data_IF_946909800537
#
_entry.id   IF_946909800537
#
_cell.length_a   1.000
_cell.length_b   1.000
_cell.length_c   1.000
_cell.angle_alpha   90.00
_cell.angle_beta   90.00
_cell.angle_gamma   90.00
#
_symmetry.space_group_name_H-M   'P 1'
#
loop_
_entity.id
_entity.type
_entity.pdbx_description
1 polymer ?
#
# COMPACT_ATOMS: atom_id res chain seq x y z
N UNK A 1 14.28 9.05 -17.80
CA UNK A 1 13.05 9.53 -16.96
C UNK A 1 12.78 8.97 -16.01
N UNK A 2 12.54 7.61 -15.50
CA UNK A 2 12.31 7.01 -13.97
C UNK A 2 13.69 7.80 -13.01
N UNK A 3 14.71 8.37 -13.34
CA UNK A 3 15.72 8.31 -12.42
C UNK A 3 15.43 10.00 -11.71
N UNK A 4 14.78 10.73 -12.63
CA UNK A 4 14.20 12.34 -12.54
C UNK A 4 12.70 12.36 -11.54
N UNK A 5 11.90 11.32 -11.97
CA UNK A 5 10.88 11.22 -10.90
C UNK A 5 11.14 10.79 -9.37
N UNK A 6 12.00 9.42 -9.58
CA UNK A 6 12.67 9.23 -8.31
C UNK A 6 12.79 10.17 -7.25
N UNK A 7 14.26 11.19 -8.12
CA UNK A 7 14.70 12.23 -6.81
C UNK A 7 14.00 13.13 -7.07
N UNK A 8 13.01 13.82 -7.12
CA UNK A 8 11.98 14.50 -7.56
C UNK A 8 10.91 14.04 -6.10
N UNK A 9 10.73 12.86 -6.01
CA UNK A 9 10.00 12.03 -4.80
C UNK A 9 10.38 11.99 -3.92
N UNK A 10 11.96 11.74 -3.70
CA UNK A 10 12.67 11.58 -2.25
C UNK A 10 13.41 13.25 -1.83
N UNK A 11 13.42 14.11 -3.27
CA UNK A 11 13.66 14.77 -2.59
C UNK A 11 12.34 16.16 -1.65
N UNK A 12 10.83 15.41 -2.21
CA UNK A 12 9.92 15.86 -1.94
C UNK A 12 9.73 15.31 -0.70
N UNK A 13 9.91 13.97 -0.30
CA UNK A 13 9.56 13.38 1.01
C UNK A 13 10.63 13.98 1.93
N UNK A 14 11.64 14.44 1.60
CA UNK A 14 12.56 14.70 2.56
C UNK A 14 12.34 16.05 3.03
N UNK A 15 11.88 17.29 2.12
CA UNK A 15 11.11 17.79 2.86
C UNK A 15 9.99 18.22 3.34
N UNK A 16 8.83 17.30 3.20
CA UNK A 16 7.82 16.83 3.87
C UNK A 16 7.97 16.01 5.52
N UNK A 17 9.06 15.49 5.30
CA UNK A 17 9.76 15.02 6.46
C UNK A 17 10.45 15.87 7.36
N UNK A 18 11.45 16.47 7.06
CA UNK A 18 11.76 17.76 7.84
C UNK A 18 10.75 18.55 8.59
N UNK A 19 9.68 19.29 7.87
CA UNK A 19 8.32 20.40 7.61
C UNK A 19 7.71 19.37 9.40
N UNK A 20 7.95 18.01 8.82
CA UNK A 20 6.79 17.33 9.85
C UNK A 20 7.59 17.34 11.38
N UNK A 21 8.94 16.74 11.15
CA UNK A 21 9.94 16.92 12.32
C UNK A 21 9.67 18.91 13.19
N UNK A 22 9.56 19.38 12.11
CA UNK A 22 9.94 20.92 12.69
C UNK A 22 8.23 21.03 13.19
N UNK A 23 7.34 20.56 13.04
CA UNK A 23 6.18 21.00 13.18
C UNK A 23 6.14 21.04 14.91
N UNK A 24 5.29 22.18 15.46
CA UNK A 24 5.25 22.76 16.65
C UNK A 24 4.24 21.98 17.34
N UNK A 25 3.55 21.84 16.55
CA UNK A 25 1.82 21.09 16.96
C UNK A 25 1.53 19.78 16.94
N UNK A 26 2.61 18.98 16.28
CA UNK A 26 2.64 17.76 15.95
C UNK A 26 2.84 16.59 16.85
N UNK A 27 2.17 15.67 17.64
CA UNK A 27 2.19 15.03 18.91
C UNK A 27 3.82 13.89 18.63
N UNK A 28 3.96 13.65 19.27
CA UNK A 28 5.58 12.69 19.39
C UNK A 28 4.81 11.29 18.53
N UNK A 29 3.62 11.13 18.62
CA UNK A 29 3.09 9.56 18.71
C UNK A 29 2.57 10.15 17.38
N UNK A 30 1.92 10.76 16.44
CA UNK A 30 1.76 10.80 14.67
C UNK A 30 3.52 10.51 14.09
N UNK A 31 4.56 11.34 15.06
CA UNK A 31 5.94 11.17 14.18
C UNK A 31 6.30 9.85 14.28
N UNK A 32 6.60 8.82 15.20
CA UNK A 32 6.44 7.95 15.64
C UNK A 32 5.28 6.76 14.96
N UNK A 33 4.01 7.20 14.77
CA UNK A 33 3.08 6.02 13.97
C UNK A 33 3.71 6.33 12.44
N UNK A 34 3.83 7.28 11.93
CA UNK A 34 4.50 7.58 10.63
C UNK A 34 5.50 6.91 10.25
N UNK A 35 6.76 6.85 10.94
CA UNK A 35 8.14 6.03 11.07
C UNK A 35 7.33 4.57 10.90
N UNK A 36 6.91 3.96 11.39
CA UNK A 36 6.55 2.79 11.54
C UNK A 36 5.38 1.99 10.55
N UNK A 37 4.20 2.78 9.77
CA UNK A 37 3.55 2.41 8.95
C UNK A 37 4.09 2.26 7.43
N UNK A 38 5.48 3.13 7.43
CA UNK A 38 6.01 2.82 5.98
C UNK A 38 6.73 1.33 5.99
N UNK A 39 7.56 0.69 6.92
CA UNK A 39 7.93 -0.65 6.83
C UNK A 39 6.58 -1.35 6.79
N UNK A 40 5.28 -1.16 7.37
CA UNK A 40 4.12 -2.01 7.76
C UNK A 40 3.03 -2.17 6.15
N UNK A 41 3.13 -0.70 5.67
CA UNK A 41 2.53 -0.73 4.85
C UNK A 41 3.93 -1.10 3.51
N UNK A 42 4.71 -1.10 3.42
CA UNK A 42 5.94 -2.44 2.61
C UNK A 42 5.63 -3.66 2.67
N UNK A 43 5.41 -3.85 3.86
CA UNK A 43 4.90 -5.66 4.52
C UNK A 43 3.37 -6.31 3.98
N UNK A 44 2.61 -5.02 3.81
CA UNK A 44 1.38 -5.39 3.37
C UNK A 44 1.13 -5.49 1.63
N UNK A 45 2.29 -4.49 1.13
CA UNK A 45 2.38 -4.33 -0.05
C UNK A 45 2.37 -5.92 -0.49
N UNK A 46 3.61 -5.66 -0.31
CA UNK A 46 4.66 -7.52 -0.21
C UNK A 46 3.22 -8.22 -0.45
N UNK A 47 2.79 -8.91 0.81
CA UNK A 47 1.92 -9.63 0.94
C UNK A 47 0.75 -9.70 -0.46
N UNK A 48 0.50 -8.88 -0.67
CA UNK A 48 -0.57 -8.78 -1.66
C UNK A 48 -0.01 -9.08 -3.25
N UNK A 49 1.39 -8.71 -3.11
CA UNK A 49 2.46 -8.78 -4.21
C UNK A 49 2.55 -10.86 -4.60
N UNK A 50 2.57 -11.54 -3.44
CA UNK A 50 2.40 -12.67 -3.50
C UNK A 50 1.45 -13.19 -3.16
N UNK A 51 0.29 -12.89 -3.22
CA UNK A 51 -0.85 -13.56 -2.72
C UNK A 51 -1.63 -14.83 -3.75
N UNK A 52 -1.39 -14.25 -5.05
CA UNK A 52 -1.64 -14.93 -6.20
C UNK A 52 -0.06 -16.00 -6.49
N UNK A 53 0.56 -15.85 -5.89
CA UNK A 53 1.76 -16.85 -6.36
C UNK A 53 1.32 -18.52 -5.96
N UNK A 54 1.09 -19.20 -6.48
CA UNK A 54 0.91 -21.23 -5.93
C UNK A 54 2.38 -21.36 -5.53
N UNK A 55 2.88 -20.77 -6.21
CA UNK A 55 4.57 -21.91 -5.24
C UNK A 55 4.85 -21.08 -3.38
N UNK A 56 4.06 -20.16 -3.47
CA UNK A 56 4.63 -19.93 -2.02
C UNK A 56 3.14 -20.40 -0.54
N UNK A 57 2.11 -20.92 -1.49
CA UNK A 57 0.72 -21.60 -1.02
C UNK A 57 0.41 -22.78 -1.40
N UNK A 58 1.15 -23.33 -1.63
CA UNK A 58 0.62 -24.82 -2.19
C UNK A 58 -0.81 -26.15 -1.53
N UNK A 59 -0.52 -25.83 -0.62
CA UNK A 59 -1.50 -26.39 0.04
C UNK A 59 -2.79 -25.55 -0.29
N UNK A 60 -2.95 -24.27 0.02
CA UNK A 60 -4.50 -23.55 0.16
C UNK A 60 -5.36 -22.90 -1.25
N UNK A 61 -4.46 -23.30 -2.37
CA UNK A 61 -4.64 -23.36 -3.62
C UNK A 61 -5.07 -21.87 -3.85
N UNK A 62 -4.74 -20.79 -4.19
CA UNK A 62 -4.81 -19.59 -3.93
C UNK A 62 -5.89 -18.90 -4.73
N UNK A 63 -6.10 -19.67 -5.74
CA UNK A 63 -7.79 -19.70 -5.90
C UNK A 63 -7.99 -20.87 -6.57
N UNK A 64 -9.31 -21.55 -6.02
CA UNK A 64 -9.50 -22.50 -6.03
C UNK A 64 -10.35 -23.02 -7.52
N UNK A 65 -9.90 -24.34 -7.92
CA UNK A 65 -10.87 -24.40 -9.33
C UNK A 65 -12.29 -24.21 -9.12
N UNK A 66 -13.52 -24.62 -8.26
CA UNK A 66 -14.58 -24.84 -7.86
C UNK A 66 -14.72 -22.82 -7.05
N UNK A 67 -15.34 -21.73 -7.30
CA UNK A 67 -15.83 -20.71 -6.35
C UNK A 67 -16.50 -21.41 -5.48
N UNK A 68 -15.75 -20.54 -4.19
CA UNK A 68 -16.77 -20.95 -3.05
C UNK A 68 -18.29 -20.32 -3.17
N UNK A 69 -18.66 -20.16 -4.18
CA UNK A 69 -19.69 -19.91 -4.00
C UNK A 69 -20.41 -21.58 -4.53
N UNK A 70 -21.74 -21.74 -3.96
CA UNK A 70 -22.78 -22.91 -3.99
C UNK A 70 -23.47 -22.20 -4.94
N UNK A 71 -23.58 -22.58 -6.75
CA UNK A 71 -24.39 -22.31 -7.52
C UNK A 71 -23.32 -21.69 -8.80
N UNK A 72 -22.39 -21.53 -9.05
CA UNK A 72 -21.55 -21.49 -10.35
C UNK A 72 -20.42 -22.42 -10.54
N UNK A 73 -21.24 -23.05 -11.56
CA UNK A 73 -20.91 -24.10 -12.31
C UNK A 73 -20.16 -23.30 -12.93
N UNK A 74 -18.68 -23.34 -12.96
CA UNK A 74 -17.50 -22.95 -14.00
C UNK A 74 -16.49 -24.88 -13.67
N UNK A 75 -16.58 -24.79 -14.69
CA UNK A 75 -15.07 -26.05 -14.83
C UNK A 75 -13.84 -25.07 -15.62
N UNK A 76 -13.80 -23.44 -15.14
CA UNK A 76 -13.57 -22.55 -16.01
C UNK A 76 -11.70 -22.57 -15.61
N UNK A 77 -10.97 -22.25 -16.15
CA UNK A 77 -10.05 -22.39 -16.06
C UNK A 77 -9.70 -20.84 -14.99
N UNK A 78 -8.84 -20.71 -14.17
CA UNK A 78 -8.95 -19.66 -12.89
C UNK A 78 -7.50 -19.05 -13.23
N UNK A 79 -7.72 -17.66 -12.86
CA UNK A 79 -5.89 -16.52 -13.31
C UNK A 79 -5.97 -16.25 -11.92
N UNK A 80 -4.64 -16.41 -10.97
CA UNK A 80 -4.29 -15.19 -10.01
C UNK A 80 -3.68 -14.20 -10.43
N UNK A 81 -4.34 -12.92 -9.84
CA UNK A 81 -3.59 -11.49 -10.12
C UNK A 81 -3.60 -10.73 -9.24
N UNK A 82 -2.12 -10.47 -9.13
CA UNK A 82 -1.81 -9.15 -8.39
C UNK A 82 -1.61 -7.96 -9.35
N UNK A 83 -2.21 -6.79 -8.59
CA UNK A 83 -1.53 -5.71 -9.32
C UNK A 83 -1.19 -4.94 -8.52
N UNK A 84 0.19 -3.63 -8.80
CA UNK A 84 0.82 -3.36 -7.88
C UNK A 84 0.10 -2.06 -7.52
N UNK A 85 -0.55 -1.42 -8.10
CA UNK A 85 -1.30 0.07 -7.85
C UNK A 85 -2.79 -0.12 -8.75
N UNK A 86 -3.92 0.28 -7.63
CA UNK A 86 -3.99 -0.18 -6.45
C UNK A 86 -3.39 -1.37 -6.00
N UNK A 87 -2.99 -1.56 -4.78
CA UNK A 87 -2.60 -2.65 -4.80
C UNK A 87 -4.07 -4.06 -4.37
N UNK A 88 -4.08 -4.32 -5.28
CA UNK A 88 -4.81 -5.51 -4.97
C UNK A 88 -4.57 -7.02 -5.28
N UNK A 89 -5.08 -8.61 -5.01
CA UNK A 89 -4.48 -9.39 -5.35
C UNK A 89 -6.17 -10.59 -5.55
N UNK A 90 -6.04 -10.78 -6.54
CA UNK A 90 -8.03 -11.49 -7.00
C UNK A 90 -7.57 -12.82 -7.93
N UNK A 91 -8.04 -13.14 -7.84
CA UNK A 91 -8.58 -14.39 -8.76
C UNK A 91 -9.62 -14.17 -9.65
N UNK A 92 -9.53 -14.60 -10.99
CA UNK A 92 -10.50 -14.23 -11.92
C UNK A 92 -10.80 -15.62 -13.14
N UNK A 93 -12.12 -15.85 -12.94
CA UNK A 93 -12.46 -16.65 -13.42
C UNK A 93 -13.28 -16.70 -15.01
N UNK A 94 -13.48 -17.36 -15.58
CA UNK A 94 -13.78 -17.06 -17.49
C UNK A 94 -15.12 -16.01 -17.54
N UNK A 95 -15.86 -16.36 -16.43
CA UNK A 95 -17.34 -15.59 -16.52
C UNK A 95 -17.15 -14.43 -15.93
N UNK A 96 -15.42 -13.97 -15.33
CA UNK A 96 -15.60 -12.32 -15.06
C UNK A 96 -16.06 -12.14 -13.59
N UNK A 97 -16.57 -13.42 -12.88
CA UNK A 97 -15.91 -12.90 -11.58
C UNK A 97 -15.14 -13.05 -10.48
N UNK A 98 -14.77 -12.20 -9.20
CA UNK A 98 -13.57 -11.95 -9.01
C UNK A 98 -13.75 -12.17 -7.65
N UNK A 99 -12.74 -13.05 -6.79
CA UNK A 99 -12.41 -13.40 -5.79
C UNK A 99 -11.22 -12.25 -4.83
N UNK A 100 -11.54 -11.52 -3.67
CA UNK A 100 -10.55 -10.76 -3.17
C UNK A 100 -9.63 -11.75 -2.46
N UNK A 101 -8.02 -11.95 -2.78
CA UNK A 101 -7.31 -13.11 -2.18
C UNK A 101 -6.97 -12.33 -0.75
N UNK A 102 -6.20 -11.00 -0.56
CA UNK A 102 -5.91 -10.30 0.48
C UNK A 102 -6.53 -9.09 1.26
N UNK A 103 -7.74 -8.91 0.92
CA UNK A 103 -8.93 -8.29 1.75
C UNK A 103 -8.57 -7.68 2.77
N UNK A 104 -7.90 -8.12 3.61
CA UNK A 104 -7.19 -7.56 5.21
C UNK A 104 -5.79 -6.70 4.82
N UNK A 105 -5.08 -7.99 4.35
CA UNK A 105 -3.92 -6.66 3.73
C UNK A 105 -3.76 -5.63 2.71
N UNK A 106 -5.08 -5.64 1.96
CA UNK A 106 -5.45 -4.56 1.04
C UNK A 106 -5.90 -3.17 2.00
N UNK A 107 -6.88 -3.31 2.68
CA UNK A 107 -6.85 -2.70 3.68
C UNK A 107 -6.18 -1.81 4.50
N UNK A 108 -5.22 -2.66 5.11
CA UNK A 108 -3.65 -2.31 6.51
C UNK A 108 -3.06 -1.79 5.22
N UNK A 109 -2.54 -2.01 3.98
CA UNK A 109 -2.08 -1.19 3.24
C UNK A 109 -2.94 0.43 3.13
N UNK A 110 -3.95 0.53 2.90
CA UNK A 110 -4.64 1.95 2.61
C UNK A 110 -4.70 2.70 4.35
N UNK A 111 -4.74 2.01 5.52
CA UNK A 111 -4.71 2.51 6.38
C UNK A 111 -3.05 2.89 6.90
N UNK A 112 -2.13 2.01 6.47
CA UNK A 112 -1.04 2.63 6.65
C UNK A 112 -0.75 3.56 5.41
N UNK A 113 -0.81 3.57 4.26
CA UNK A 113 -0.78 4.50 3.24
C UNK A 113 -1.41 6.42 3.84
N UNK A 114 -2.68 5.92 4.42
CA UNK A 114 -3.11 7.19 5.32
C UNK A 114 -2.67 8.01 6.38
N UNK A 115 -1.89 6.87 6.86
CA UNK A 115 -1.33 7.18 8.40
C UNK A 115 -0.05 7.93 7.96
N UNK A 116 1.16 7.44 7.15
CA UNK A 116 1.88 8.47 6.34
C UNK A 116 1.42 9.42 5.37
N UNK A 117 1.12 10.03 4.53
CA UNK A 117 0.84 10.71 3.46
C UNK A 117 0.04 12.00 4.38
N UNK A 118 -0.81 11.83 4.97
CA UNK A 118 -1.49 12.67 5.92
C UNK A 118 -0.48 13.53 6.51
N UNK A 119 0.19 12.68 7.68
CA UNK A 119 1.17 13.58 8.38
C UNK A 119 2.01 14.50 7.32
N UNK A 120 2.93 13.66 6.27
CA UNK A 120 3.52 13.89 5.31
C UNK A 120 3.60 15.10 4.53
N UNK A 121 2.11 15.54 4.03
CA UNK A 121 1.36 16.05 3.72
C UNK A 121 1.51 17.74 4.70
N UNK A 122 0.74 17.39 6.10
CA UNK A 122 0.91 18.39 6.83
C UNK A 122 2.41 19.01 7.00
N UNK A 123 3.25 18.22 6.73
CA UNK A 123 4.67 18.72 7.12
C UNK A 123 5.17 19.59 6.18
N UNK A 124 4.78 18.85 4.60
CA UNK A 124 5.35 19.78 3.59
C UNK A 124 4.54 20.80 3.56
N UNK A 125 3.31 21.12 3.69
CA UNK A 125 2.51 22.25 3.96
C UNK A 125 3.08 23.31 4.68
N UNK A 126 3.49 22.88 6.13
CA UNK A 126 4.10 23.33 6.86
C UNK A 126 5.25 23.97 6.29
N UNK A 127 6.55 23.23 6.00
CA UNK A 127 7.52 23.48 5.35
C UNK A 127 7.56 24.53 4.46
N UNK A 128 6.38 24.71 3.33
CA UNK A 128 5.99 26.03 2.16
C UNK A 128 5.82 27.13 2.90
N UNK A 129 4.96 26.61 4.00
CA UNK A 129 4.27 28.72 4.68
C UNK A 129 5.65 28.94 5.49
N UNK A 130 6.27 27.96 6.15
CA UNK A 130 7.53 28.58 6.73
C UNK A 130 9.14 28.29 6.30
N UNK A 131 9.49 28.32 5.14
CA UNK A 131 10.72 27.73 4.87
C UNK A 131 11.68 28.51 5.68
N UNK A 132 11.81 29.02 6.35
CA UNK A 132 13.11 29.54 7.57
C UNK A 132 12.98 28.60 8.27
N UNK A 133 11.95 27.92 8.91
CA UNK A 133 12.36 27.00 9.70
C UNK A 133 12.61 25.77 9.29
N UNK A 134 13.01 25.44 8.35
CA UNK A 134 13.77 24.31 7.93
C UNK A 134 15.42 24.61 7.73
N UNK A 135 15.65 26.27 8.22
CA UNK A 135 17.31 26.13 7.87
C UNK A 135 17.80 26.01 8.88
N UNK A 136 16.90 25.78 10.13
CA UNK A 136 17.58 25.74 11.61
C UNK A 136 17.99 24.37 11.98
#
# INVERSE_FOLDING_TARGET
MTLLCVFAVLVVGWVALRGLLVHPHLPLWVRTSTFWAVPLGAVTWAVIMVADDPSLFPETAPCPREPYQKGVIGDGEVSGVSTPFPPRAYCLWEDGTTYELAPGAQFLFWVFFAVTVVPLGAGLWHAVRNPHALLR
#
